data_IF_177068599793
#
_entry.id   IF_177068599793
#
_cell.length_a   1.000
_cell.length_b   1.000
_cell.length_c   1.000
_cell.angle_alpha   90.00
_cell.angle_beta   90.00
_cell.angle_gamma   90.00
#
_symmetry.space_group_name_H-M   'P 1'
#
loop_
_entity.id
_entity.type
_entity.pdbx_description
1 polymer ?
#
# COMPACT_ATOMS: atom_id res chain seq x y z
N UNK A 1 0.97 -30.71 7.48
CA UNK A 1 1.72 -29.96 8.49
C UNK A 1 2.38 -28.43 7.29
N UNK A 2 2.02 -27.29 8.01
CA UNK A 2 2.08 -26.05 7.06
C UNK A 2 3.62 -25.76 7.06
N UNK A 3 4.03 -25.35 6.02
CA UNK A 3 5.09 -24.91 5.61
C UNK A 3 5.52 -23.70 4.85
N UNK A 4 6.40 -22.43 5.12
CA UNK A 4 6.24 -21.55 4.43
C UNK A 4 7.74 -21.07 4.71
N UNK A 5 8.51 -20.15 4.01
CA UNK A 5 9.95 -19.44 3.88
C UNK A 5 9.99 -18.77 5.28
N UNK A 6 11.16 -18.99 6.03
CA UNK A 6 11.63 -18.64 7.24
C UNK A 6 12.37 -17.04 6.73
N UNK A 7 12.50 -16.70 5.35
CA UNK A 7 13.43 -15.65 4.85
C UNK A 7 12.37 -14.39 5.46
N UNK A 8 13.33 -13.50 5.73
CA UNK A 8 13.34 -12.12 6.24
C UNK A 8 12.56 -11.21 5.48
N UNK A 9 12.61 -11.47 4.67
CA UNK A 9 12.28 -11.00 2.84
C UNK A 9 11.20 -11.63 2.47
N UNK A 10 10.97 -12.35 2.77
CA UNK A 10 9.36 -13.41 2.27
C UNK A 10 7.97 -12.89 3.03
N UNK A 11 6.91 -12.59 2.50
CA UNK A 11 6.04 -11.80 3.11
C UNK A 11 5.15 -12.96 3.23
N UNK A 12 4.64 -13.95 4.51
CA UNK A 12 3.78 -14.87 5.07
C UNK A 12 2.39 -14.49 4.78
N UNK A 13 2.31 -13.16 5.41
CA UNK A 13 0.62 -12.79 5.87
C UNK A 13 0.97 -11.65 5.42
N UNK A 14 0.12 -10.45 4.49
CA UNK A 14 -0.20 -9.21 4.07
C UNK A 14 -1.63 -8.49 3.87
N UNK A 15 -1.86 -7.54 4.47
CA UNK A 15 -3.45 -6.77 4.91
C UNK A 15 -2.89 -5.88 3.64
N UNK A 16 -4.14 -5.40 3.28
CA UNK A 16 -4.63 -3.98 2.65
C UNK A 16 -5.89 -3.74 2.61
N UNK A 17 -6.24 -2.23 3.33
CA UNK A 17 -7.27 -1.91 2.70
C UNK A 17 -7.64 -0.91 2.10
N UNK A 18 -8.74 -0.48 1.36
CA UNK A 18 -8.83 0.28 0.27
C UNK A 18 -9.50 -0.63 -1.00
N UNK A 19 -9.35 -0.53 -2.54
CA UNK A 19 -10.29 -0.78 -2.85
C UNK A 19 -12.18 0.02 -3.14
N UNK A 20 -12.78 -0.33 -4.47
CA UNK A 20 -13.66 0.09 -4.63
C UNK A 20 -13.51 1.71 -5.44
N UNK A 21 -14.40 2.14 -6.93
CA UNK A 21 -14.57 3.21 -6.90
C UNK A 21 -14.98 4.57 -6.02
N UNK A 22 -15.37 4.18 -5.12
CA UNK A 22 -15.49 5.24 -4.17
C UNK A 22 -14.80 4.84 -2.92
N UNK A 23 -13.72 4.07 -2.88
CA UNK A 23 -12.81 3.64 -2.02
C UNK A 23 -11.44 4.65 -1.88
N UNK A 24 -10.25 4.18 -1.11
CA UNK A 24 -8.99 5.22 -0.88
C UNK A 24 -7.78 4.40 -1.24
N UNK A 25 -6.73 5.03 -2.15
CA UNK A 25 -5.61 4.41 -2.63
C UNK A 25 -4.78 3.69 -0.98
N UNK A 26 -4.63 2.67 -1.33
CA UNK A 26 -3.34 2.35 0.07
C UNK A 26 -1.68 2.16 -0.04
N UNK A 27 -1.59 3.30 0.10
CA UNK A 27 -0.41 4.03 -0.11
C UNK A 27 0.64 2.36 0.73
N UNK A 28 0.30 1.62 1.33
CA UNK A 28 0.83 0.56 1.82
C UNK A 28 -0.01 -0.29 2.48
N UNK A 29 0.58 -1.86 2.69
CA UNK A 29 0.01 -2.86 3.30
C UNK A 29 -0.35 -1.96 4.94
N UNK A 30 -1.36 -2.66 5.67
CA UNK A 30 -1.68 -2.52 6.80
C UNK A 30 -0.49 -3.46 7.87
N UNK A 31 -1.04 -4.71 7.41
CA UNK A 31 -0.21 -5.61 7.62
C UNK A 31 0.71 -6.82 7.12
N UNK A 32 2.01 -6.55 6.98
CA UNK A 32 2.87 -7.40 6.73
C UNK A 32 3.56 -8.36 7.60
N UNK A 33 3.53 -9.85 7.59
CA UNK A 33 4.53 -10.54 8.47
C UNK A 33 5.38 -11.15 7.77
N UNK A 34 6.65 -11.06 8.36
CA UNK A 34 7.51 -12.22 6.85
C UNK A 34 7.94 -13.54 7.74
N UNK A 35 8.54 -14.11 6.59
CA UNK A 35 9.10 -15.79 7.07
C UNK A 35 9.74 -16.14 8.34
N UNK A 36 10.99 -14.80 9.02
CA UNK A 36 11.57 -14.81 10.27
C UNK A 36 10.86 -14.14 11.51
N UNK A 37 8.93 -13.54 11.07
CA UNK A 37 8.28 -13.45 12.91
C UNK A 37 8.78 -11.82 12.38
N UNK A 38 8.93 -11.18 11.89
CA UNK A 38 8.96 -9.43 11.94
C UNK A 38 7.94 -9.33 11.57
N UNK A 39 7.27 -8.77 11.84
CA UNK A 39 6.27 -7.66 11.25
C UNK A 39 5.93 -6.16 11.37
N UNK A 40 5.46 -5.63 10.36
CA UNK A 40 5.47 -4.41 10.09
C UNK A 40 3.82 -3.61 10.29
N UNK A 41 3.20 -3.08 11.05
CA UNK A 41 1.92 -1.97 11.29
C UNK A 41 2.29 -0.65 10.42
N UNK A 42 1.10 -1.13 9.17
CA UNK A 42 0.88 0.17 8.40
C UNK A 42 -0.94 0.77 9.21
N UNK A 43 -1.16 1.43 7.87
CA UNK A 43 -1.33 1.91 7.14
C UNK A 43 -0.32 3.58 7.03
N UNK A 44 0.44 3.63 5.69
CA UNK A 44 0.74 5.40 5.40
C UNK A 44 2.04 4.94 6.10
N UNK A 45 2.76 6.12 6.07
CA UNK A 45 3.92 6.81 6.21
C UNK A 45 4.54 6.53 8.22
N UNK A 46 3.76 6.37 8.91
CA UNK A 46 3.99 6.08 10.30
C UNK A 46 4.06 4.70 10.75
N UNK A 47 4.77 3.70 9.85
CA UNK A 47 4.40 2.20 10.18
C UNK A 47 5.77 2.22 11.69
N UNK A 48 5.17 0.88 12.14
CA UNK A 48 5.69 0.23 13.12
C UNK A 48 6.45 -1.25 12.89
N UNK A 49 6.92 -1.46 13.26
CA UNK A 49 7.69 -2.56 13.33
C UNK A 49 7.91 -3.51 14.99
N UNK A 50 7.23 -4.97 14.91
CA UNK A 50 7.46 -6.02 15.78
C UNK A 50 8.12 -6.87 15.48
N UNK A 51 8.00 -8.17 16.31
CA UNK A 51 8.59 -9.61 16.43
C UNK A 51 7.42 -10.56 16.87
N UNK A 52 7.25 -11.81 16.39
CA UNK A 52 6.67 -12.66 16.59
C UNK A 52 7.83 -13.40 17.10
N UNK A 53 7.62 -14.33 17.82
CA UNK A 53 8.02 -15.70 17.98
C UNK A 53 8.12 -16.56 17.03
N UNK A 54 8.90 -17.62 16.89
CA UNK A 54 8.72 -18.32 15.96
C UNK A 54 7.50 -19.75 16.37
N UNK A 55 7.37 -19.47 17.83
CA UNK A 55 6.31 -20.48 17.57
C UNK A 55 4.85 -19.76 17.99
N UNK A 56 5.02 -18.02 18.30
CA UNK A 56 3.86 -17.25 17.91
C UNK A 56 3.16 -17.37 16.39
N UNK A 57 4.78 -16.78 15.93
CA UNK A 57 4.15 -17.35 13.98
C UNK A 57 3.61 -18.58 13.43
N UNK A 58 4.20 -20.07 14.10
CA UNK A 58 3.56 -21.07 13.76
C UNK A 58 2.39 -21.70 14.47
N UNK A 59 2.04 -20.98 15.84
CA UNK A 59 0.40 -21.42 16.24
C UNK A 59 -0.58 -20.19 15.25
N UNK A 60 -0.02 -19.07 15.06
CA UNK A 60 -1.48 -18.15 14.32
C UNK A 60 -1.47 -18.95 13.08
N UNK A 61 0.09 -19.32 12.10
CA UNK A 61 -0.62 -20.23 10.90
C UNK A 61 -1.66 -21.36 11.02
N UNK A 62 -0.96 -21.94 12.39
CA UNK A 62 -1.88 -22.94 12.43
C UNK A 62 -3.40 -23.19 12.27
N UNK A 63 -3.57 -21.92 13.69
CA UNK A 63 -5.03 -21.33 13.74
C UNK A 63 -5.78 -20.71 12.37
N UNK A 64 -4.93 -19.80 11.57
CA UNK A 64 -5.54 -19.49 10.48
C UNK A 64 -5.58 -21.26 9.33
N UNK A 65 -5.34 -21.82 9.13
CA UNK A 65 -4.95 -23.13 8.54
C UNK A 65 -5.64 -24.02 8.80
N UNK A 66 -6.05 -24.51 9.96
CA UNK A 66 -6.70 -25.52 10.72
C UNK A 66 -7.61 -25.34 12.15
N UNK A 67 -7.69 -24.08 12.40
CA UNK A 67 -8.65 -23.79 12.90
C UNK A 67 -9.79 -22.54 12.38
N UNK A 68 -9.36 -21.79 12.07
CA UNK A 68 -10.29 -21.05 10.54
C UNK A 68 -10.51 -21.84 8.84
N UNK A 69 -9.61 -22.80 8.98
CA UNK A 69 -9.67 -23.89 7.60
C UNK A 69 -10.35 -22.93 6.12
N UNK A 70 -8.79 -21.84 6.15
CA UNK A 70 -8.96 -20.87 5.10
C UNK A 70 -8.39 -21.31 3.93
N UNK A 71 -7.25 -22.53 4.09
CA UNK A 71 -7.18 -23.14 2.71
C UNK A 71 -8.36 -23.95 2.00
N UNK A 72 -9.32 -24.73 2.74
CA UNK A 72 -10.31 -24.89 2.39
C UNK A 72 -11.89 -24.23 1.88
N UNK A 73 -11.23 -23.03 1.64
CA UNK A 73 -12.69 -22.05 1.08
C UNK A 73 -12.96 -22.68 0.02
N UNK A 74 -14.02 -22.16 -0.85
CA UNK A 74 -14.65 -22.53 -1.87
C UNK A 74 -14.66 -21.32 -2.52
N UNK A 75 -14.62 -20.13 -1.83
CA UNK A 75 -14.51 -18.65 -2.65
C UNK A 75 -13.68 -17.84 -1.96
N UNK A 76 -12.81 -17.31 -2.93
CA UNK A 76 -11.83 -16.26 -2.24
C UNK A 76 -12.62 -14.42 -2.18
N UNK A 77 -13.83 -14.36 -2.51
CA UNK A 77 -14.55 -13.44 -2.60
C UNK A 77 -15.50 -13.16 -1.78
N UNK A 78 -15.71 -12.42 -0.70
CA UNK A 78 -16.45 -11.99 0.09
C UNK A 78 -17.14 -10.62 -0.18
N UNK A 79 -17.90 -10.66 -0.86
CA UNK A 79 -18.22 -8.86 -1.15
C UNK A 79 -19.36 -8.69 -2.21
N UNK A 80 -20.61 -8.13 -1.84
CA UNK A 80 -21.46 -7.74 -2.47
C UNK A 80 -21.83 -6.02 -2.73
N UNK A 81 -20.81 -5.49 -2.09
CA UNK A 81 -20.40 -4.22 -2.59
C UNK A 81 -21.15 -3.02 -3.54
N UNK A 82 -20.46 -3.60 -5.32
CA UNK A 82 -19.58 -2.94 -5.61
C UNK A 82 -19.08 -1.48 -4.85
N UNK A 83 -17.85 -0.93 -5.32
CA UNK A 83 -17.44 0.00 -4.96
C UNK A 83 -16.98 0.94 -3.32
N UNK A 84 -17.07 0.01 -2.86
CA UNK A 84 -16.52 0.40 -1.59
C UNK A 84 -15.20 -0.56 -0.68
N UNK A 85 -14.38 0.36 0.08
CA UNK A 85 -13.33 -0.10 0.58
C UNK A 85 -13.41 -1.90 1.31
N UNK A 86 -12.64 -2.83 0.87
CA UNK A 86 -12.57 -4.15 1.58
C UNK A 86 -11.20 -4.44 1.85
N UNK A 87 -11.33 -5.47 2.72
CA UNK A 87 -9.63 -6.05 3.34
C UNK A 87 -9.49 -7.01 2.67
N UNK A 88 -7.97 -6.78 1.92
CA UNK A 88 -7.59 -8.06 1.32
C UNK A 88 -6.41 -8.50 2.12
N UNK A 89 -7.29 -10.03 2.15
CA UNK A 89 -5.47 -10.85 2.76
C UNK A 89 -5.01 -11.57 1.89
N UNK A 90 -3.84 -11.60 1.61
CA UNK A 90 -2.87 -12.54 1.06
C UNK A 90 -1.94 -13.42 2.16
N UNK A 91 -2.05 -14.59 1.64
CA UNK A 91 -1.42 -15.57 2.30
C UNK A 91 -0.04 -16.45 1.12
N UNK A 92 0.93 -16.49 1.78
CA UNK A 92 2.27 -17.39 1.36
C UNK A 92 2.28 -18.88 2.22
N UNK A 93 1.89 -19.44 1.68
CA UNK A 93 2.22 -20.89 3.07
C UNK A 93 2.11 -22.26 1.80
N UNK A 94 2.70 -23.46 1.81
CA UNK A 94 3.07 -24.75 1.01
C UNK A 94 3.38 -24.52 -0.36
N UNK A 95 4.14 -23.33 -0.63
CA UNK A 95 4.56 -22.92 -1.61
C UNK A 95 3.25 -22.22 -2.84
N UNK A 96 2.35 -21.72 -2.31
CA UNK A 96 1.16 -21.65 -2.41
C UNK A 96 0.68 -20.14 -2.17
N UNK A 97 0.40 -19.47 -3.39
CA UNK A 97 -0.10 -17.62 -2.84
C UNK A 97 -1.86 -18.14 -2.38
N UNK A 98 -2.27 -17.43 -1.59
CA UNK A 98 -3.37 -17.23 -2.20
C UNK A 98 -3.92 -15.78 -1.51
N UNK A 99 -5.37 -15.50 -2.05
CA UNK A 99 -5.61 -14.26 -1.92
C UNK A 99 -7.28 -14.20 -1.54
N UNK A 100 -7.96 -13.55 -0.50
CA UNK A 100 -9.07 -13.45 -0.12
C UNK A 100 -9.71 -11.80 0.09
N UNK A 101 -10.68 -11.88 -0.16
CA UNK A 101 -11.32 -10.15 -0.41
C UNK A 101 -12.53 -10.11 0.87
N UNK A 102 -12.28 -9.29 2.14
CA UNK A 102 -13.26 -9.32 2.73
C UNK A 102 -13.86 -7.94 3.35
N UNK A 103 -15.01 -8.15 2.34
CA UNK A 103 -15.99 -6.23 2.51
C UNK A 103 -17.41 -6.79 3.13
N UNK A 104 -18.52 -5.85 2.74
CA UNK A 104 -19.81 -6.23 2.80
C UNK A 104 -20.42 -7.31 2.30
N UNK A 105 -20.95 -8.04 3.16
CA UNK A 105 -21.16 -9.74 2.62
C UNK A 105 -23.03 -10.14 3.16
N UNK A 106 -22.63 -10.77 1.93
CA UNK A 106 -25.05 -11.72 2.61
C UNK A 106 -26.03 -10.53 2.74
N UNK A 107 -25.71 -9.98 2.07
CA UNK A 107 -27.26 -8.66 2.00
C UNK A 107 -28.01 -9.20 0.64
N UNK A 108 -27.19 -9.44 -0.19
CA UNK A 108 -27.62 -10.77 -1.62
C UNK A 108 -27.74 -11.64 -0.84
N UNK A 109 -28.77 -12.62 -1.34
CA UNK A 109 -28.93 -13.94 -0.50
C UNK A 109 -28.25 -15.33 -1.15
N UNK A 110 -27.09 -15.54 -0.20
CA UNK A 110 -26.20 -16.27 -0.19
C UNK A 110 -26.19 -17.49 0.70
N UNK A 111 -25.69 -18.48 0.07
CA UNK A 111 -25.09 -20.30 0.90
C UNK A 111 -25.06 -20.27 2.34
N UNK A 112 -25.27 -20.70 3.17
CA UNK A 112 -25.19 -21.30 4.37
C UNK A 112 -23.21 -21.35 4.28
N UNK A 113 -22.98 -22.29 3.79
CA UNK A 113 -21.29 -21.94 3.47
C UNK A 113 -20.45 -20.97 3.26
N UNK A 114 -21.15 -20.42 2.24
CA UNK A 114 -20.52 -18.85 1.97
C UNK A 114 -20.52 -17.69 3.23
N UNK A 115 -22.07 -18.29 3.69
CA UNK A 115 -21.83 -17.35 5.15
C UNK A 115 -20.53 -17.81 6.26
N UNK A 116 -20.63 -19.39 6.56
CA UNK A 116 -19.42 -19.83 7.49
C UNK A 116 -18.26 -19.28 6.75
N UNK A 117 -17.85 -19.31 5.83
CA UNK A 117 -16.59 -18.56 5.08
C UNK A 117 -16.31 -17.98 5.06
N UNK A 118 -17.01 -16.47 4.80
CA UNK A 118 -16.85 -15.25 5.81
C UNK A 118 -17.04 -14.99 7.09
N UNK A 119 -17.55 -15.47 7.74
CA UNK A 119 -17.25 -15.54 9.39
C UNK A 119 -16.14 -16.09 9.68
N UNK A 120 -15.67 -17.18 9.24
CA UNK A 120 -14.20 -17.75 9.35
C UNK A 120 -12.97 -16.87 8.78
N UNK A 121 -13.45 -16.13 7.13
CA UNK A 121 -12.23 -14.96 7.41
C UNK A 121 -12.43 -13.70 8.24
N UNK A 122 -13.26 -13.30 8.91
CA UNK A 122 -13.66 -12.61 9.79
C UNK A 122 -12.68 -12.78 11.04
N UNK A 123 -12.93 -14.00 11.76
CA UNK A 123 -12.41 -14.70 12.66
C UNK A 123 -10.79 -14.65 12.32
N UNK A 124 -10.16 -15.54 11.23
CA UNK A 124 -9.06 -15.07 10.65
C UNK A 124 -8.28 -13.61 10.87
N UNK A 125 -8.81 -12.60 9.94
CA UNK A 125 -8.30 -11.39 10.11
C UNK A 125 -8.17 -10.62 11.37
N UNK A 126 -9.16 -10.70 12.65
CA UNK A 126 -9.45 -10.79 14.13
C UNK A 126 -7.96 -11.81 14.75
N UNK A 127 -7.86 -12.67 14.36
CA UNK A 127 -6.86 -13.46 14.74
C UNK A 127 -5.08 -12.70 14.48
N UNK A 128 -4.86 -12.48 13.53
CA UNK A 128 -3.84 -11.90 12.98
C UNK A 128 -3.71 -10.81 13.51
N UNK A 129 -4.51 -9.92 13.71
CA UNK A 129 -4.33 -8.85 14.38
C UNK A 129 -3.97 -9.05 15.96
N UNK A 130 -4.95 -9.90 16.38
CA UNK A 130 -4.75 -10.39 18.10
C UNK A 130 -3.25 -11.04 18.55
N UNK A 131 -2.76 -11.17 17.31
CA UNK A 131 -1.33 -11.91 17.77
C UNK A 131 -0.18 -10.98 17.70
N UNK A 132 -0.33 -9.55 17.14
CA UNK A 132 0.30 -8.28 16.99
C UNK A 132 0.20 -7.55 18.11
N UNK A 133 0.12 -8.37 19.33
CA UNK A 133 -0.06 -7.20 20.38
C UNK A 133 1.82 -6.72 21.45
N UNK A 134 2.65 -7.54 21.05
CA UNK A 134 4.16 -7.35 21.05
C UNK A 134 4.50 -5.83 21.39
N UNK A 135 5.86 -5.71 21.99
CA UNK A 135 5.70 -4.36 21.69
C UNK A 135 6.69 -4.01 20.24
N UNK A 136 6.48 -2.71 20.06
CA UNK A 136 6.70 -2.27 18.58
C UNK A 136 7.24 -0.76 18.60
N UNK A 137 8.22 -0.37 17.98
CA UNK A 137 9.07 -0.07 17.36
C UNK A 137 9.07 1.03 16.03
N UNK A 138 9.18 2.64 16.07
CA UNK A 138 8.72 2.89 14.35
C UNK A 138 9.75 2.43 13.89
N UNK A 139 8.82 1.90 12.48
CA UNK A 139 9.99 1.63 11.19
C UNK A 139 10.57 2.50 10.26
N UNK A 140 11.60 2.53 10.23
CA UNK A 140 12.71 3.05 9.17
C UNK A 140 13.42 2.39 8.30
N UNK A 141 13.39 2.87 7.37
CA UNK A 141 14.50 2.61 5.99
C UNK A 141 14.90 3.54 5.93
N UNK A 142 16.50 3.52 5.14
CA UNK A 142 17.09 4.70 4.40
C UNK A 142 16.68 4.66 3.14
N UNK A 143 15.92 3.60 3.11
CA UNK A 143 15.35 3.29 1.13
C UNK A 143 13.90 4.15 1.19
N UNK A 144 13.57 4.95 0.75
CA UNK A 144 12.15 5.37 0.60
C UNK A 144 11.91 5.78 -0.96
N UNK A 145 10.62 6.15 -1.15
CA UNK A 145 9.92 5.92 -2.63
C UNK A 145 9.31 7.38 -2.07
N UNK A 146 9.54 8.42 -3.26
CA UNK A 146 9.18 9.24 -3.69
C UNK A 146 7.48 9.21 -4.35
N UNK A 147 6.58 10.00 -3.81
CA UNK A 147 5.06 9.57 -4.94
C UNK A 147 5.28 11.21 -4.92
N UNK A 148 4.64 11.64 -5.71
CA UNK A 148 4.06 13.24 -5.91
C UNK A 148 2.64 13.22 -7.12
N UNK A 149 1.90 13.37 -6.39
CA UNK A 149 0.23 14.05 -7.33
C UNK A 149 0.02 15.19 -7.14
N UNK A 150 -0.85 15.95 -7.92
CA UNK A 150 -0.93 17.41 -8.69
C UNK A 150 -2.02 17.58 -7.03
N UNK A 151 -1.92 18.64 -6.68
CA UNK A 151 -3.09 18.66 -5.59
C UNK A 151 -3.87 20.30 -6.11
N UNK A 152 -5.27 20.17 -6.18
CA UNK A 152 -5.98 21.36 -6.75
C UNK A 152 -6.91 21.61 -5.56
N UNK A 153 -7.17 21.23 -4.42
CA UNK A 153 -7.49 21.90 -3.16
C UNK A 153 -6.67 22.02 -1.94
N UNK A 154 -5.23 22.44 -2.77
CA UNK A 154 -4.51 23.12 -1.36
C UNK A 154 -5.16 23.82 -0.30
N UNK A 155 -4.62 23.87 1.09
CA UNK A 155 -4.59 24.30 1.92
C UNK A 155 -4.17 25.59 1.73
N UNK A 156 -4.64 26.57 1.37
CA UNK A 156 -4.04 28.30 1.54
C UNK A 156 -4.18 29.39 2.59
N UNK A 157 -4.80 28.55 3.40
CA UNK A 157 -4.11 28.94 4.84
C UNK A 157 -2.79 28.92 5.41
N UNK A 158 -2.09 27.70 4.88
CA UNK A 158 -0.90 27.44 5.14
C UNK A 158 0.18 28.11 4.00
N UNK A 159 1.59 28.00 4.80
CA UNK A 159 2.65 28.90 4.02
C UNK A 159 3.12 27.66 3.22
N UNK A 160 2.89 27.55 1.85
CA UNK A 160 3.05 26.38 0.92
C UNK A 160 4.64 26.94 0.18
N UNK A 161 5.63 25.76 0.33
CA UNK A 161 7.49 26.11 0.08
C UNK A 161 6.85 25.79 -1.57
N UNK A 162 8.03 26.70 -2.76
CA UNK A 162 8.52 26.43 -2.86
C UNK A 162 9.52 24.95 -3.59
N UNK A 163 8.59 24.40 -4.51
CA UNK A 163 10.22 23.23 -5.11
C UNK A 163 11.27 23.40 -5.33
N UNK A 164 12.55 23.38 -4.63
CA UNK A 164 14.00 23.86 -5.05
C UNK A 164 15.10 22.53 -5.17
N UNK A 165 14.26 21.10 -5.72
CA UNK A 165 15.45 20.50 -6.22
C UNK A 165 15.16 20.38 -7.36
N UNK A 166 16.62 20.22 -7.99
CA UNK A 166 16.80 20.80 -9.36
C UNK A 166 17.41 19.46 -10.27
N UNK A 167 17.25 18.36 -9.58
CA UNK A 167 17.29 17.27 -10.11
C UNK A 167 15.96 16.39 -11.10
N UNK A 168 14.91 17.56 -10.88
CA UNK A 168 13.17 17.12 -11.78
C UNK A 168 12.63 17.85 -10.84
N UNK A 169 11.73 18.82 -12.08
CA UNK A 169 10.63 19.22 -11.60
C UNK A 169 9.20 18.11 -10.66
N UNK A 170 8.31 18.59 -9.96
CA UNK A 170 7.18 17.85 -9.51
C UNK A 170 6.48 17.20 -10.48
N UNK A 171 6.03 18.53 -11.43
CA UNK A 171 5.03 18.19 -12.70
C UNK A 171 5.91 16.94 -13.92
N UNK A 172 7.33 17.10 -13.98
CA UNK A 172 7.82 15.70 -14.58
C UNK A 172 7.41 14.31 -13.76
N UNK A 173 7.52 14.60 -12.05
CA UNK A 173 7.76 13.36 -11.53
C UNK A 173 6.08 12.46 -11.36
N UNK A 174 4.92 13.93 -11.30
CA UNK A 174 4.15 13.34 -11.58
C UNK A 174 3.30 12.76 -12.79
N UNK A 175 3.76 13.26 -13.50
CA UNK A 175 3.73 12.93 -15.06
C UNK A 175 4.21 11.14 -15.29
N UNK A 176 5.15 11.30 -14.82
CA UNK A 176 6.05 9.74 -15.23
C UNK A 176 5.46 8.65 -14.13
N UNK A 177 4.83 9.48 -12.86
CA UNK A 177 4.14 8.03 -12.33
C UNK A 177 2.63 7.63 -12.65
N UNK A 178 2.29 8.93 -12.73
CA UNK A 178 0.33 9.03 -13.39
C UNK A 178 -0.18 9.44 -14.48
N UNK A 179 1.02 9.50 -15.61
CA UNK A 179 0.85 10.04 -16.74
C UNK A 179 0.11 11.27 -17.40
N UNK A 180 -0.12 11.94 -17.77
CA UNK A 180 -0.06 13.71 -18.27
C UNK A 180 -1.90 13.50 -17.96
N UNK A 181 -1.53 14.69 -16.67
CA UNK A 181 -2.42 15.46 -15.68
C UNK A 181 -3.24 16.29 -16.43
N UNK A 182 -4.74 15.91 -16.92
CA UNK A 182 -6.08 17.43 -18.07
C UNK A 182 -5.84 18.31 -16.43
N UNK A 183 -5.72 19.56 -17.33
CA UNK A 183 -6.12 20.91 -17.05
C UNK A 183 -7.00 20.99 -16.01
N UNK A 184 -7.37 22.02 -15.08
CA UNK A 184 -7.50 22.14 -14.17
C UNK A 184 -9.87 22.70 -14.96
N UNK A 185 -10.50 21.67 -14.74
CA UNK A 185 -11.73 21.83 -15.60
C UNK A 185 -12.78 22.14 -14.67
N UNK A 186 -12.48 22.71 -13.59
CA UNK A 186 -13.58 23.68 -13.15
C UNK A 186 -14.68 22.25 -12.62
N UNK A 187 -14.73 20.80 -12.27
CA UNK A 187 -15.11 19.90 -11.83
C UNK A 187 -14.90 19.13 -10.37
N UNK A 188 -15.77 18.56 -9.61
CA UNK A 188 -15.24 17.55 -8.71
C UNK A 188 -14.29 16.62 -9.29
N UNK A 189 -14.01 16.43 -10.30
CA UNK A 189 -13.36 15.30 -10.88
C UNK A 189 -12.14 15.75 -11.77
N UNK A 190 -11.34 16.47 -11.47
CA UNK A 190 -10.45 17.38 -12.51
C UNK A 190 -9.15 16.58 -12.34
N UNK A 191 -8.90 15.23 -11.15
CA UNK A 191 -7.75 14.81 -10.77
C UNK A 191 -7.60 13.60 -11.61
N UNK A 192 -7.01 12.75 -12.06
CA UNK A 192 -6.77 11.54 -13.30
C UNK A 192 -7.22 10.54 -12.10
N UNK A 193 -6.89 10.58 -10.82
CA UNK A 193 -7.28 9.75 -9.81
C UNK A 193 -5.80 8.61 -9.06
N UNK A 194 -5.13 8.60 -9.86
CA UNK A 194 -3.56 8.39 -9.78
C UNK A 194 -3.10 8.99 -8.36
N UNK A 195 -2.67 8.20 -7.44
CA UNK A 195 -1.70 8.66 -5.95
C UNK A 195 -3.54 9.03 -5.17
N UNK A 196 -5.03 9.23 -6.10
CA UNK A 196 -6.10 9.05 -4.96
C UNK A 196 -6.83 7.95 -5.20
N UNK A 197 -7.25 7.53 -6.32
CA UNK A 197 -7.86 6.12 -5.90
C UNK A 197 -6.90 4.85 -6.75
N UNK A 198 -6.26 5.31 -7.50
CA UNK A 198 -5.06 4.51 -8.59
C UNK A 198 -4.18 4.02 -8.35
N UNK A 199 -3.27 3.16 -8.27
CA UNK A 199 -2.16 2.64 -8.05
C UNK A 199 -1.12 3.91 -9.59
N UNK A 200 -0.25 4.47 -9.35
CA UNK A 200 0.70 5.00 -10.79
C UNK A 200 1.37 3.20 -11.45
N UNK A 201 1.67 4.54 -12.67
CA UNK A 201 2.53 2.89 -13.11
C UNK A 201 3.66 2.44 -12.94
N UNK A 202 4.93 3.32 -12.27
CA UNK A 202 6.19 3.07 -11.65
C UNK A 202 6.12 3.82 -10.52
N UNK A 203 7.37 3.74 -9.80
CA UNK A 203 7.44 4.56 -8.48
C UNK A 203 8.90 4.99 -8.31
N UNK A 204 9.20 6.33 -8.10
CA UNK A 204 10.43 7.03 -7.94
C UNK A 204 11.23 6.70 -6.75
N UNK A 205 12.33 5.62 -7.32
CA UNK A 205 13.17 5.79 -5.80
C UNK A 205 14.30 6.79 -5.82
N UNK A 206 14.46 7.49 -5.07
CA UNK A 206 15.22 8.32 -4.98
C UNK A 206 16.64 7.76 -4.92
N UNK A 207 17.73 8.74 -5.11
CA UNK A 207 19.12 8.26 -4.43
C UNK A 207 19.72 8.85 -2.83
N UNK A 208 20.65 8.42 -2.74
CA UNK A 208 20.81 8.76 -1.30
C UNK A 208 20.34 10.66 -1.04
N UNK A 209 21.55 11.10 -1.78
CA UNK A 209 21.64 12.88 -2.16
C UNK A 209 20.11 12.97 -2.03
N UNK A 210 19.60 12.80 -2.88
CA UNK A 210 18.22 13.04 -3.38
C UNK A 210 17.28 13.42 -2.40
N UNK A 211 17.23 11.83 -1.16
CA UNK A 211 16.27 11.66 -0.37
C UNK A 211 16.98 12.57 0.75
N UNK A 212 18.04 13.43 1.15
CA UNK A 212 18.43 13.54 1.72
C UNK A 212 17.73 15.16 1.91
N UNK A 213 18.09 15.89 0.93
CA UNK A 213 17.17 17.27 0.18
C UNK A 213 16.22 17.06 0.76
N UNK A 214 14.98 16.17 -0.18
CA UNK A 214 14.17 15.68 0.18
C UNK A 214 13.39 15.78 1.44
N UNK A 215 14.22 15.31 2.25
CA UNK A 215 13.96 15.00 3.86
C UNK A 215 13.85 16.45 4.21
N UNK A 216 15.26 17.29 4.08
CA UNK A 216 15.24 18.63 4.22
C UNK A 216 14.18 19.14 4.17
N UNK A 217 14.11 19.39 2.60
CA UNK A 217 12.30 20.28 2.41
C UNK A 217 11.05 19.66 2.78
N UNK A 218 11.49 18.83 3.74
CA UNK A 218 10.05 18.04 4.13
C UNK A 218 10.08 18.32 5.50
N UNK A 219 11.29 19.00 6.23
CA UNK A 219 11.33 18.92 7.20
C UNK A 219 11.37 17.87 8.58
N UNK A 220 12.04 16.43 7.78
CA UNK A 220 11.47 15.31 8.11
C UNK A 220 10.60 15.11 8.61
N UNK A 221 9.84 14.91 8.00
CA UNK A 221 8.10 15.28 7.71
C UNK A 221 8.14 13.72 6.60
N UNK A 222 7.41 13.06 6.75
CA UNK A 222 6.81 11.90 5.71
C UNK A 222 5.96 12.22 4.63
N UNK A 223 5.12 13.89 4.61
CA UNK A 223 4.67 14.56 3.76
C UNK A 223 4.65 15.63 3.89
N UNK A 224 4.36 16.30 2.65
CA UNK A 224 3.81 18.17 2.53
C UNK A 224 3.66 18.56 0.98
N UNK A 225 2.72 19.31 1.24
CA UNK A 225 2.59 20.24 0.22
C UNK A 225 3.46 21.35 0.03
N UNK A 226 4.31 21.34 -1.84
CA UNK A 226 4.81 22.36 -2.29
C UNK A 226 4.06 22.92 -3.63
N UNK A 227 4.70 23.92 -3.62
CA UNK A 227 4.44 24.89 -4.91
C UNK A 227 5.57 24.93 -6.33
N UNK A 228 5.38 24.68 -7.10
CA UNK A 228 5.94 25.01 -8.44
C UNK A 228 5.67 25.81 -9.91
N UNK A 229 5.81 26.95 -10.14
CA UNK A 229 5.02 27.71 -11.33
C UNK A 229 3.68 28.07 -11.52
N UNK A 230 3.04 28.15 -9.80
CA UNK A 230 1.79 28.34 -9.64
C UNK A 230 0.89 26.81 -9.64
N UNK A 231 1.88 25.94 -9.70
CA UNK A 231 0.38 24.34 -9.50
C UNK A 231 1.47 23.97 -8.77
N UNK A 232 0.03 23.64 -7.19
CA UNK A 232 0.54 22.68 -6.24
C UNK A 232 0.30 21.04 -6.20
N UNK A 233 1.10 21.04 -5.63
CA UNK A 233 1.43 19.35 -5.28
C UNK A 233 1.58 19.14 -3.92
N UNK A 234 1.04 17.67 -3.60
CA UNK A 234 1.48 17.06 -2.72
C UNK A 234 2.40 15.54 -2.79
N UNK A 235 3.17 15.62 -1.61
CA UNK A 235 4.59 14.80 -1.82
C UNK A 235 4.13 13.69 -0.86
N UNK A 236 4.45 12.37 -1.09
CA UNK A 236 4.42 11.56 0.06
C UNK A 236 6.18 10.85 -0.08
N UNK A 237 6.84 10.34 1.05
CA UNK A 237 7.58 9.62 1.16
C UNK A 237 7.51 8.76 1.82
N UNK A 238 7.52 7.46 1.53
CA UNK A 238 7.43 5.96 2.21
C UNK A 238 8.32 5.25 1.93
N UNK A 239 9.29 4.62 3.45
CA UNK A 239 10.23 3.52 3.17
C UNK A 239 9.35 2.08 2.48
N UNK A 240 10.61 1.76 1.93
CA UNK A 240 10.32 0.13 1.60
C UNK A 240 10.69 -0.64 2.62
N UNK A 241 9.38 -1.74 2.01
CA UNK A 241 9.04 -2.60 3.14
C UNK A 241 10.24 -4.34 2.46
N UNK A 242 10.67 -4.69 3.61
CA UNK A 242 11.97 -5.77 3.20
C UNK A 242 11.65 -6.20 1.77
N UNK A 243 10.51 -6.56 1.33
CA UNK A 243 10.65 -7.43 0.32
C UNK A 243 10.50 -6.59 -1.00
N UNK A 244 10.12 -5.56 -0.78
CA UNK A 244 9.77 -4.74 -1.97
C UNK A 244 11.34 -4.08 -2.68
N UNK A 245 12.36 -4.13 -2.08
CA UNK A 245 13.57 -3.70 -2.45
C UNK A 245 13.91 -5.01 -3.16
N UNK A 246 13.86 -6.37 -2.81
CA UNK A 246 14.50 -7.45 -3.23
C UNK A 246 13.60 -7.50 -4.64
N UNK A 247 12.35 -7.39 -4.52
CA UNK A 247 11.34 -7.59 -5.62
C UNK A 247 11.05 -6.34 -6.65
N UNK A 248 11.87 -5.39 -6.34
CA UNK A 248 12.17 -4.25 -7.27
C UNK A 248 10.46 -4.03 -7.60
N UNK A 249 9.54 -3.44 -6.51
CA UNK A 249 8.77 -3.46 -6.66
C UNK A 249 7.86 -3.15 -5.43
N UNK A 250 7.28 -2.03 -5.36
CA UNK A 250 6.32 -1.15 -4.20
C UNK A 250 4.88 -1.75 -4.00
N UNK A 251 4.59 -1.92 -2.59
CA UNK A 251 2.98 -2.83 -2.62
C UNK A 251 2.34 -1.77 -2.57
N UNK A 252 1.24 -1.29 -3.05
CA UNK A 252 0.14 -0.72 -3.22
C UNK A 252 -0.64 -1.26 -3.53
N UNK A 253 -2.62 -0.90 -3.24
CA UNK A 253 -3.56 -1.49 -3.60
C UNK A 253 -4.53 -0.26 -4.02
N UNK A 254 -4.63 -0.17 -5.53
CA UNK A 254 -5.45 1.12 -6.27
C UNK A 254 -7.24 0.95 -5.97
N UNK A 255 -8.01 1.69 -5.91
CA UNK A 255 -9.20 1.56 -6.32
C UNK A 255 -10.36 0.31 -7.06
N UNK A 256 -9.87 0.18 -8.41
CA UNK A 256 -9.62 -0.78 -9.61
C UNK A 256 -9.27 -1.85 -9.40
N UNK A 257 -8.39 -2.60 -8.42
CA UNK A 257 -7.77 -3.38 -8.18
C UNK A 257 -8.81 -4.59 -7.20
N UNK A 258 -8.52 -5.91 -8.05
CA UNK A 258 -9.12 -7.23 -7.48
C UNK A 258 -8.65 -8.00 -6.71
N UNK A 259 -6.97 -7.84 -6.83
CA UNK A 259 -6.09 -8.20 -5.90
C UNK A 259 -5.05 -7.31 -6.09
N UNK A 260 -3.83 -7.46 -4.78
CA UNK A 260 -3.41 -6.73 -5.12
C UNK A 260 -1.95 -6.97 -6.11
N UNK A 261 -1.43 -6.03 -6.96
CA UNK A 261 -0.14 -5.87 -8.03
C UNK A 261 0.91 -4.89 -7.27
N UNK A 262 1.99 -5.02 -7.45
CA UNK A 262 3.09 -4.35 -7.34
C UNK A 262 3.89 -3.60 -8.24
N UNK A 263 3.98 -2.79 -7.70
CA UNK A 263 4.32 -1.15 -8.61
C UNK A 263 5.79 -1.55 -9.01
N UNK A 264 6.01 -1.07 -10.07
CA UNK A 264 7.43 -0.95 -10.16
C UNK A 264 8.51 -0.18 -10.05
N UNK A 265 9.53 -0.28 -8.88
CA UNK A 265 10.38 0.92 -8.55
C UNK A 265 11.37 1.29 -10.35
N UNK A 266 11.25 2.52 -10.07
CA UNK A 266 12.48 2.94 -10.84
C UNK A 266 13.32 3.54 -10.49
N UNK A 267 14.80 3.64 -10.25
CA UNK A 267 15.68 4.53 -10.33
C UNK A 267 16.63 5.04 -11.83
N UNK A 268 17.24 6.29 -11.51
CA UNK A 268 17.59 7.28 -12.64
C UNK A 268 16.62 8.19 -13.15
N UNK A 269 16.97 8.76 -14.11
CA UNK A 269 16.63 10.16 -14.31
C UNK A 269 15.51 9.73 -14.79
N UNK A 270 14.30 10.44 -14.24
CA UNK A 270 13.02 10.81 -14.38
C UNK A 270 12.94 11.77 -16.13
N UNK A 271 12.14 10.82 -16.91
CA UNK A 271 12.26 10.88 -18.09
C UNK A 271 11.45 12.45 -18.57
N UNK A 272 11.67 13.05 -19.79
CA UNK A 272 11.16 15.00 -19.83
C UNK A 272 9.74 14.11 -20.08
N UNK A 273 8.23 14.51 -19.96
CA UNK A 273 7.32 14.46 -20.53
C UNK A 273 7.31 14.52 -22.02
N UNK A 274 6.97 13.34 -22.49
CA UNK A 274 7.18 13.77 -24.13
C UNK A 274 5.88 14.78 -24.46
N UNK A 275 6.04 15.80 -25.02
CA UNK A 275 4.81 16.78 -25.65
C UNK A 275 3.88 15.92 -26.69
N UNK A 276 2.57 15.83 -26.18
CA UNK A 276 2.02 15.38 -27.41
C UNK A 276 1.33 15.97 -28.28
N UNK A 277 1.17 15.64 -29.37
CA UNK A 277 1.39 16.45 -30.26
C UNK A 277 -0.22 16.85 -31.12
#
# INVERSE_FOLDING_TARGET
MITYSSNSNDVIIRTFYGGGNFGTLAFSPEISIYGDGTYILGPGVQMRQGRLSADALQQLLNTLVNGDGLLGFTQSQFYDVPDQNATFLQLALNNKHYAFQYGKFGTLQESTQALDEYHRLDRALTTIMDSLKGPTYPYANKTMVLLVHQDFSPDLTQNIPEWTLQDFTLSQLAIFECGVIPPDQVGPNADTGCLTFTTPSTVYLPNPRQLQTINALLKNQHQGEFIEKGIYYHLVTRPLLPDELAQKTVAMLGSNQLSYSGVPLHRGVIPAPVPTP
#
